data_IF_917700193193
#
_entry.id   IF_917700193193
#
_cell.length_a   1.000
_cell.length_b   1.000
_cell.length_c   1.000
_cell.angle_alpha   90.00
_cell.angle_beta   90.00
_cell.angle_gamma   90.00
#
_symmetry.space_group_name_H-M   'P 1'
#
loop_
_entity.id
_entity.type
_entity.pdbx_description
1 polymer ?
#
# COMPACT_ATOMS: atom_id res chain seq x y z
N UNK A 1 26.09 -17.29 10.92
CA UNK A 1 26.54 -16.31 9.56
C UNK A 1 25.24 -15.67 9.31
N UNK A 2 24.30 -16.44 8.57
CA UNK A 2 22.65 -15.96 8.27
C UNK A 2 22.03 -15.12 9.03
N UNK A 3 21.96 -16.34 10.28
CA UNK A 3 21.45 -15.20 11.53
C UNK A 3 22.06 -13.72 12.39
N UNK A 4 23.42 -13.85 11.83
CA UNK A 4 23.94 -12.49 12.67
C UNK A 4 23.80 -11.37 11.68
N UNK A 5 23.66 -11.61 10.20
CA UNK A 5 23.21 -10.75 9.18
C UNK A 5 21.72 -9.87 9.77
N UNK A 6 20.79 -11.33 10.27
CA UNK A 6 19.40 -10.67 10.08
C UNK A 6 19.27 -10.07 11.31
N UNK A 7 20.15 -10.11 12.80
CA UNK A 7 20.05 -9.20 13.88
C UNK A 7 20.81 -7.84 13.63
N UNK A 8 21.90 -7.50 13.00
CA UNK A 8 22.18 -6.28 12.45
C UNK A 8 21.35 -5.49 11.38
N UNK A 9 20.82 -6.36 10.58
CA UNK A 9 20.05 -5.55 9.69
C UNK A 9 18.47 -5.08 10.51
N UNK A 10 18.44 -5.87 11.43
CA UNK A 10 16.48 -5.76 12.45
C UNK A 10 16.76 -4.48 12.77
N UNK A 11 15.72 -3.65 12.54
CA UNK A 11 15.46 -2.18 12.92
C UNK A 11 14.39 -1.72 11.85
N UNK A 12 14.08 0.03 12.19
CA UNK A 12 13.27 0.51 11.50
C UNK A 12 14.11 1.77 10.88
N UNK A 13 14.20 1.77 9.67
CA UNK A 13 15.37 2.98 8.94
C UNK A 13 13.96 4.14 7.92
N UNK A 14 14.90 5.13 7.77
CA UNK A 14 13.84 6.13 6.91
C UNK A 14 14.70 6.36 5.81
N UNK A 15 14.49 6.60 4.68
CA UNK A 15 14.46 6.48 3.15
C UNK A 15 15.17 7.76 3.42
N UNK A 16 16.47 8.18 2.61
CA UNK A 16 17.24 9.23 2.63
C UNK A 16 17.40 9.75 1.49
N UNK A 17 17.53 8.60 0.22
CA UNK A 17 17.67 9.33 -1.01
C UNK A 17 17.49 8.01 -2.19
N UNK A 18 17.33 7.97 -3.17
CA UNK A 18 16.99 7.29 -4.64
C UNK A 18 17.79 7.48 -5.43
N UNK A 19 18.33 6.58 -6.15
CA UNK A 19 18.91 6.78 -7.86
C UNK A 19 18.44 5.56 -8.70
N UNK A 20 18.07 5.63 -9.47
CA UNK A 20 17.93 4.21 -10.36
C UNK A 20 17.82 4.61 -11.62
N UNK A 21 19.23 3.83 -12.18
CA UNK A 21 19.77 3.18 -13.63
C UNK A 21 19.21 2.10 -14.54
N UNK A 22 19.31 2.22 -15.60
CA UNK A 22 19.02 1.35 -17.03
C UNK A 22 20.10 1.55 -17.60
N UNK A 23 20.89 0.42 -17.87
CA UNK A 23 22.03 0.56 -19.08
C UNK A 23 22.41 2.37 -19.61
N UNK A 24 22.65 2.58 -17.89
CA UNK A 24 23.52 3.98 -18.07
C UNK A 24 22.23 5.39 -18.10
N UNK A 25 20.99 5.31 -18.90
CA UNK A 25 19.75 6.05 -18.69
C UNK A 25 19.01 5.94 -17.29
N UNK A 26 19.28 7.23 -16.41
CA UNK A 26 18.63 7.45 -15.45
C UNK A 26 16.81 6.96 -15.74
N UNK A 27 16.15 6.33 -14.54
CA UNK A 27 14.63 5.90 -14.71
C UNK A 27 13.94 6.41 -14.20
N UNK A 28 12.87 7.04 -14.39
CA UNK A 28 11.94 7.94 -14.22
C UNK A 28 11.75 7.60 -12.94
N UNK A 29 11.09 8.02 -11.46
CA UNK A 29 10.49 7.69 -10.24
C UNK A 29 9.12 7.71 -10.02
N UNK A 30 8.46 6.61 -9.97
CA UNK A 30 7.05 6.33 -10.32
C UNK A 30 5.98 7.16 -8.96
N UNK A 31 7.01 7.32 -7.79
CA UNK A 31 6.50 8.28 -6.54
C UNK A 31 7.07 9.81 -6.67
N UNK A 32 7.29 10.65 -8.01
CA UNK A 32 7.89 11.55 -8.38
C UNK A 32 9.31 11.98 -7.85
N UNK A 33 9.58 13.41 -7.97
CA UNK A 33 10.70 13.85 -7.31
C UNK A 33 11.10 13.64 -5.63
N UNK A 34 10.16 14.47 -4.97
CA UNK A 34 10.36 13.86 -3.21
C UNK A 34 8.88 13.06 -2.57
N UNK A 35 9.74 11.84 -2.05
CA UNK A 35 9.20 11.03 -1.49
C UNK A 35 9.88 10.62 -0.12
N UNK A 36 8.97 9.86 0.92
CA UNK A 36 9.42 9.30 1.79
C UNK A 36 9.26 7.87 2.07
N UNK A 37 10.26 6.78 2.94
CA UNK A 37 9.88 5.96 3.22
C UNK A 37 10.19 5.90 4.01
N UNK A 38 9.48 4.64 4.80
CA UNK A 38 9.94 3.49 6.23
C UNK A 38 10.27 2.38 5.26
N UNK A 39 11.64 1.57 6.19
CA UNK A 39 11.64 0.23 5.94
C UNK A 39 11.86 -0.28 7.40
N UNK A 40 11.48 -1.69 7.36
CA UNK A 40 11.67 -2.02 8.61
C UNK A 40 11.77 -3.68 8.58
N UNK A 41 12.62 -4.28 9.28
CA UNK A 41 13.71 -5.32 9.10
C UNK A 41 13.00 -6.00 10.48
N UNK A 42 12.78 -7.29 10.85
CA UNK A 42 12.58 -8.17 11.98
C UNK A 42 13.56 -8.68 12.35
N UNK A 43 13.95 -8.66 13.54
CA UNK A 43 15.13 -10.16 13.94
C UNK A 43 14.47 -11.71 13.31
N UNK A 44 13.98 -12.22 12.49
CA UNK A 44 13.13 -13.04 11.71
C UNK A 44 13.59 -13.22 10.73
N UNK A 45 13.92 -12.27 9.84
CA UNK A 45 13.82 -11.87 8.54
C UNK A 45 13.06 -11.49 7.73
N UNK A 46 11.64 -10.93 8.67
CA UNK A 46 10.84 -10.57 7.89
C UNK A 46 11.20 -9.30 7.40
N UNK A 47 10.78 -8.30 6.34
CA UNK A 47 10.95 -7.11 6.12
C UNK A 47 9.47 -6.75 5.23
N UNK A 48 9.06 -5.19 5.36
CA UNK A 48 8.34 -3.96 4.66
C UNK A 48 8.82 -2.86 4.69
N UNK A 49 8.66 -2.55 3.24
CA UNK A 49 8.89 -1.13 3.08
C UNK A 49 7.50 -0.52 2.35
N UNK A 50 7.68 0.54 3.08
CA UNK A 50 6.34 1.39 2.40
C UNK A 50 6.76 2.78 2.42
N UNK A 51 6.47 3.24 0.90
CA UNK A 51 7.26 4.97 0.15
C UNK A 51 5.98 5.55 -0.32
N UNK A 52 5.73 6.77 -0.20
CA UNK A 52 5.07 7.43 -0.46
C UNK A 52 5.45 8.77 -0.96
N UNK A 53 4.77 9.24 -2.33
CA UNK A 53 5.24 10.96 -2.25
C UNK A 53 4.68 11.75 -1.89
N UNK A 54 5.60 12.94 -0.99
CA UNK A 54 5.23 14.23 -1.25
C UNK A 54 5.01 15.15 -1.50
N UNK A 55 5.33 14.89 -3.12
CA UNK A 55 4.34 16.00 -3.96
C UNK A 55 3.16 15.95 -4.12
N UNK A 56 2.57 17.13 -3.75
CA UNK A 56 1.17 17.13 -3.86
C UNK A 56 0.11 17.50 -4.97
N UNK A 57 1.16 16.92 -5.67
CA UNK A 57 0.56 16.62 -7.37
C UNK A 57 0.07 14.76 -7.46
N UNK A 58 0.91 14.31 -6.90
CA UNK A 58 0.39 12.63 -6.34
C UNK A 58 -0.02 12.73 -5.44
N UNK A 59 -0.61 12.93 -4.32
CA UNK A 59 -2.09 13.11 -3.90
C UNK A 59 -3.40 13.07 -4.19
N UNK A 60 -3.81 11.70 -3.77
CA UNK A 60 -5.08 11.48 -4.36
C UNK A 60 -6.08 12.71 -4.75
N UNK A 61 -6.86 13.39 -5.90
CA UNK A 61 -7.43 14.41 -5.60
C UNK A 61 -8.43 13.49 -5.68
N UNK A 62 -9.74 14.72 -4.90
CA UNK A 62 -11.00 14.44 -4.76
C UNK A 62 -11.38 12.97 -3.72
N UNK A 63 -10.65 13.16 -2.79
CA UNK A 63 -11.04 12.13 -1.85
C UNK A 63 -12.07 12.56 -0.67
N UNK A 64 -13.23 11.80 -1.48
CA UNK A 64 -14.57 12.13 -0.59
C UNK A 64 -14.89 11.12 0.74
N UNK A 65 -14.24 11.98 2.41
CA UNK A 65 -15.30 11.29 3.12
C UNK A 65 -16.42 12.00 3.95
N UNK A 66 -17.40 11.10 4.61
CA UNK A 66 -17.77 9.53 4.06
C UNK A 66 -17.61 9.10 2.92
N UNK A 67 -18.05 7.85 2.73
CA UNK A 67 -17.66 6.73 1.58
C UNK A 67 -19.37 7.77 1.06
N UNK A 68 -18.99 6.67 -0.15
CA UNK A 68 -20.16 7.46 -1.27
C UNK A 68 -21.67 6.77 -0.92
N UNK A 69 -22.67 7.63 -0.43
CA UNK A 69 -24.03 7.30 -0.53
C UNK A 69 -24.38 5.90 -1.18
N UNK A 70 -23.82 6.04 -2.55
CA UNK A 70 -24.17 4.77 -3.11
C UNK A 70 -23.92 3.21 -3.43
N UNK A 71 -22.86 3.07 -1.99
CA UNK A 71 -22.75 1.66 -1.61
C UNK A 71 -22.77 1.62 -0.14
N UNK A 72 -23.68 0.12 0.23
CA UNK A 72 -23.83 0.02 1.66
C UNK A 72 -22.59 -0.68 2.29
N UNK A 73 -22.48 -0.04 3.65
CA UNK A 73 -21.51 -0.35 4.28
C UNK A 73 -21.72 -0.03 5.45
N UNK A 74 -21.27 -1.10 6.14
CA UNK A 74 -21.53 -1.24 7.59
C UNK A 74 -20.18 -1.07 8.43
N UNK A 75 -19.50 -1.27 9.83
CA UNK A 75 -18.44 -1.28 10.41
C UNK A 75 -17.51 -2.31 10.17
N UNK A 76 -18.25 -3.59 9.55
CA UNK A 76 -17.57 -4.51 9.80
C UNK A 76 -17.20 -4.95 8.20
N UNK A 77 -18.26 -4.76 7.31
CA UNK A 77 -18.63 -4.75 6.15
C UNK A 77 -18.67 -4.23 4.61
N UNK A 78 -18.53 -4.03 3.67
CA UNK A 78 -19.16 -2.93 2.47
C UNK A 78 -17.79 -2.98 1.12
N UNK A 79 -18.19 -1.93 0.96
CA UNK A 79 -16.91 -1.60 -0.65
C UNK A 79 -16.13 -0.58 -0.25
N UNK A 80 -15.29 0.00 -0.39
CA UNK A 80 -14.81 1.03 -0.82
C UNK A 80 -13.93 1.61 -1.81
N UNK A 81 -13.94 3.09 -2.37
CA UNK A 81 -13.96 2.61 -3.71
C UNK A 81 -12.20 3.76 -3.37
N UNK A 82 -11.27 3.39 -3.92
CA UNK A 82 -9.68 3.71 -4.33
C UNK A 82 -9.46 4.30 -5.54
N UNK A 83 -9.12 5.27 -5.43
CA UNK A 83 -8.79 6.07 -6.78
C UNK A 83 -9.39 7.81 -6.47
N UNK A 84 -8.70 8.48 -8.24
CA UNK A 84 -8.15 7.64 -8.95
C UNK A 84 -6.57 7.16 -8.29
N UNK A 85 -6.33 6.25 -9.12
CA UNK A 85 -5.44 5.69 -8.66
C UNK A 85 -4.23 6.39 -9.81
N UNK A 86 -3.25 7.03 -8.83
CA UNK A 86 -2.18 7.52 -9.24
C UNK A 86 -1.10 6.90 -9.72
N UNK A 87 -0.79 5.72 -8.72
CA UNK A 87 -0.05 4.99 -8.99
C UNK A 87 0.11 3.31 -9.00
N UNK A 88 0.23 2.29 -10.04
CA UNK A 88 -0.29 1.21 -9.85
C UNK A 88 0.64 0.19 -10.78
N UNK A 89 1.05 -1.02 -10.24
CA UNK A 89 1.65 -1.88 -10.73
C UNK A 89 1.32 -2.33 -12.43
N UNK A 90 -0.23 -2.66 -12.04
CA UNK A 90 -1.31 -2.52 -13.37
C UNK A 90 -1.28 -0.88 -14.31
N UNK A 91 -0.88 -0.88 -15.53
CA UNK A 91 -1.10 0.46 -16.06
C UNK A 91 -2.15 0.85 -15.89
N UNK A 92 -3.11 -0.22 -16.59
CA UNK A 92 -4.91 0.31 -16.97
C UNK A 92 -5.37 0.53 -15.59
N UNK A 93 -5.27 0.46 -14.43
CA UNK A 93 -5.78 1.13 -13.32
C UNK A 93 -5.28 2.23 -13.24
N UNK A 94 -4.18 2.84 -13.70
CA UNK A 94 -4.13 4.29 -13.21
C UNK A 94 -4.93 5.07 -13.73
N UNK A 95 -5.38 6.18 -12.90
CA UNK A 95 -6.77 7.13 -13.52
C UNK A 95 -8.00 6.77 -12.79
N UNK A 96 -7.90 5.33 -12.49
CA UNK A 96 -9.34 4.58 -12.61
C UNK A 96 -9.79 4.77 -10.99
N UNK A 97 -11.40 5.13 -10.97
CA UNK A 97 -11.80 4.40 -9.42
C UNK A 97 -11.74 2.98 -9.53
N UNK A 98 -11.73 2.41 -7.97
CA UNK A 98 -11.59 1.22 -8.05
C UNK A 98 -12.75 0.87 -6.84
N UNK A 99 -13.30 0.23 -7.03
CA UNK A 99 -14.14 -0.18 -5.85
C UNK A 99 -13.62 -2.07 -5.51
N UNK A 100 -13.78 -1.62 -4.18
CA UNK A 100 -13.00 -3.00 -3.46
C UNK A 100 -13.47 -3.31 -1.93
N UNK A 101 -14.28 -4.65 -1.79
CA UNK A 101 -15.10 -5.01 -1.16
C UNK A 101 -13.77 -5.19 0.27
N UNK A 102 -14.30 -4.73 1.58
CA UNK A 102 -14.06 -5.02 2.75
C UNK A 102 -14.29 -6.09 3.35
N UNK A 103 -13.68 -6.61 4.39
CA UNK A 103 -14.68 -6.88 5.55
C UNK A 103 -13.55 -7.23 7.07
N UNK A 104 -13.70 -6.74 7.94
CA UNK A 104 -13.59 -6.29 8.68
C UNK A 104 -13.98 -8.01 10.00
N UNK A 105 -12.26 -8.11 10.39
CA UNK A 105 -12.54 -9.48 11.51
C UNK A 105 -12.11 -9.31 12.48
N UNK A 106 -13.03 -9.22 13.73
CA UNK A 106 -12.24 -9.37 15.05
C UNK A 106 -12.09 -10.92 15.98
N UNK A 107 -11.04 -10.90 16.50
CA UNK A 107 -10.64 -12.23 16.75
C UNK A 107 -9.59 -11.89 18.40
N UNK A 108 -9.48 -13.18 19.08
CA UNK A 108 -8.62 -12.77 20.36
C UNK A 108 -7.44 -12.25 20.43
N UNK A 109 -7.15 -12.51 18.77
CA UNK A 109 -5.67 -11.87 18.71
C UNK A 109 -5.73 -10.87 17.93
N UNK A 110 -6.76 -10.06 18.09
CA UNK A 110 -6.47 -8.70 17.30
C UNK A 110 -7.67 -8.61 15.73
N UNK A 111 -7.30 -7.46 15.68
CA UNK A 111 -8.56 -6.63 14.28
C UNK A 111 -7.89 -7.10 12.76
N UNK A 112 -8.48 -7.73 12.22
CA UNK A 112 -7.79 -8.34 10.51
C UNK A 112 -8.84 -7.15 9.82
N UNK A 113 -8.64 -6.51 8.74
CA UNK A 113 -9.06 -6.09 7.47
C UNK A 113 -8.74 -7.15 6.25
N UNK A 114 -9.28 -7.46 5.32
CA UNK A 114 -9.18 -8.00 4.08
C UNK A 114 -9.86 -7.34 3.03
N UNK A 115 -9.67 -6.78 2.21
CA UNK A 115 -9.36 -5.55 0.90
C UNK A 115 -9.74 -6.95 -0.09
N UNK A 116 -10.64 -6.93 -0.99
CA UNK A 116 -10.51 -8.06 -2.14
C UNK A 116 -11.69 -7.40 -3.23
N UNK A 117 -11.31 -7.97 -4.33
CA UNK A 117 -11.92 -7.73 -5.54
C UNK A 117 -12.22 -8.94 -6.36
N UNK A 118 -12.70 -9.16 -7.48
CA UNK A 118 -13.10 -9.41 -8.20
C UNK A 118 -13.71 -9.25 -9.82
N UNK A 119 -12.29 -9.65 -10.82
CA UNK A 119 -13.26 -8.90 -11.89
C UNK A 119 -13.01 -9.92 -13.30
N UNK A 120 -13.76 -10.83 -13.49
CA UNK A 120 -14.07 -11.63 -14.68
C UNK A 120 -12.35 -12.42 -14.46
N UNK A 121 -11.48 -11.95 -15.58
CA UNK A 121 -9.81 -12.32 -14.72
C UNK A 121 -8.78 -12.06 -13.65
N UNK A 122 -9.54 -11.10 -13.13
CA UNK A 122 -8.95 -10.37 -11.72
C UNK A 122 -9.42 -11.18 -10.41
N UNK A 123 -8.56 -12.18 -9.64
CA UNK A 123 -9.14 -11.78 -8.27
C UNK A 123 -7.94 -11.37 -7.26
N UNK A 124 -8.23 -10.29 -6.64
CA UNK A 124 -7.31 -9.76 -5.50
C UNK A 124 -7.79 -9.90 -4.11
N UNK A 125 -6.83 -10.25 -3.14
CA UNK A 125 -7.06 -10.50 -2.05
C UNK A 125 -6.20 -9.92 -1.20
N UNK A 126 -6.27 -8.70 -0.25
CA UNK A 126 -4.72 -8.28 0.30
C UNK A 126 -5.49 -8.18 1.78
N UNK A 127 -4.59 -8.44 2.86
CA UNK A 127 -5.21 -9.04 4.17
C UNK A 127 -4.08 -8.49 5.22
N UNK A 128 -4.88 -7.64 6.47
CA UNK A 128 -4.11 -6.45 6.98
C UNK A 128 -4.58 -6.91 8.37
N UNK A 129 -3.30 -6.98 9.72
CA UNK A 129 -3.46 -7.02 10.68
C UNK A 129 -3.40 -5.88 11.69
N UNK A 130 -4.62 -5.37 12.06
CA UNK A 130 -4.59 -4.06 12.68
C UNK A 130 -3.12 -4.20 14.03
N UNK A 131 -2.44 -2.43 14.03
CA UNK A 131 -1.57 -2.95 14.82
C UNK A 131 -1.67 -2.60 16.49
N UNK A 132 -2.75 -1.62 16.83
CA UNK A 132 -3.72 -1.14 17.79
C UNK A 132 -5.16 -2.28 18.14
#
# INVERSE_FOLDING_TARGET
MKTDLLKKLAGSYVLLNTTAWNNGTELANPLGENYTGILTYTRTGWMSANLASIDTEFSPQNISWPPHDAYPATEEEGQLIHGPLTVSSLPSWRGTLQARNYTVYKRDDGVFLRIWAYSGVFKTHIWWKRLD
#
